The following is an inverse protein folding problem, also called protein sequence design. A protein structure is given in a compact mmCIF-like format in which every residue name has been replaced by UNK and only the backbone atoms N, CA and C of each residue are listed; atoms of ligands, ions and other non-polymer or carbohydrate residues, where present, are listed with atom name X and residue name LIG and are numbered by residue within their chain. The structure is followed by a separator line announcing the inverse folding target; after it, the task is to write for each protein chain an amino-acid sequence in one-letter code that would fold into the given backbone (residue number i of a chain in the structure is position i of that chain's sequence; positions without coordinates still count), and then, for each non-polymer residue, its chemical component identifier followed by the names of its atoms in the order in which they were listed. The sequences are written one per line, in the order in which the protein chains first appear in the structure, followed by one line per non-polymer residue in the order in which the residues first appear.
data_IF_451502839110
#
_entry.id   IF_451502839110
#
_cell.length_a   1.000
_cell.length_b   1.000
_cell.length_c   1.000
_cell.angle_alpha   90.00
_cell.angle_beta   90.00
_cell.angle_gamma   90.00
#
_symmetry.space_group_name_H-M   'P 1'
#
loop_
_entity.id
_entity.type
_entity.pdbx_description
1 polymer ?
#
# COMPACT_ATOMS: atom_id res chain seq x y z
N UNK A 1 -16.91 5.57 -46.80
CA UNK A 1 -16.35 5.58 -48.11
C UNK A 1 -15.14 5.53 -47.59
N UNK A 2 -13.96 5.44 -48.55
CA UNK A 2 -12.85 5.46 -48.43
C UNK A 2 -12.09 7.02 -48.68
N UNK A 3 -11.34 7.48 -47.46
CA UNK A 3 -10.60 8.84 -47.73
C UNK A 3 -10.62 8.84 -49.27
N UNK A 4 -9.30 8.01 -49.71
CA UNK A 4 -9.07 8.73 -50.95
C UNK A 4 -9.80 8.64 -52.09
N UNK A 5 -11.38 8.21 -51.85
CA UNK A 5 -12.16 8.13 -53.15
C UNK A 5 -13.41 9.69 -53.01
N UNK A 6 -13.03 10.17 -51.21
CA UNK A 6 -13.49 11.03 -51.00
C UNK A 6 -13.09 12.39 -51.42
N UNK A 7 -11.65 12.44 -51.58
CA UNK A 7 -10.69 13.62 -52.12
C UNK A 7 -10.89 13.33 -53.53
N UNK A 8 -10.81 12.28 -54.05
CA UNK A 8 -11.13 12.20 -55.90
C UNK A 8 -12.33 12.99 -55.72
N UNK A 9 -13.24 12.50 -55.03
CA UNK A 9 -14.80 13.21 -55.58
C UNK A 9 -14.74 14.54 -55.21
N UNK A 10 -14.55 15.29 -54.23
CA UNK A 10 -14.49 16.43 -54.04
C UNK A 10 -13.05 17.63 -54.74
N UNK A 11 -12.07 17.17 -55.37
CA UNK A 11 -11.31 17.44 -56.37
C UNK A 11 -11.94 17.82 -58.04
N UNK A 12 -13.12 16.66 -57.91
CA UNK A 12 -13.42 16.62 -59.24
C UNK A 12 -14.55 16.84 -59.40
N UNK A 13 -15.22 17.37 -58.45
CA UNK A 13 -16.48 18.09 -57.78
C UNK A 13 -16.36 19.58 -57.99
N UNK A 14 -15.30 20.20 -57.42
CA UNK A 14 -14.96 21.03 -57.37
C UNK A 14 -14.10 22.05 -59.03
N UNK A 15 -13.63 20.85 -59.54
CA UNK A 15 -12.83 21.14 -60.88
C UNK A 15 -14.18 20.98 -62.31
N UNK A 16 -15.22 20.38 -61.84
CA UNK A 16 -16.57 20.41 -62.86
C UNK A 16 -17.29 22.08 -62.76
N UNK A 17 -17.51 22.26 -61.70
CA UNK A 17 -18.21 23.28 -61.03
C UNK A 17 -17.18 24.92 -61.69
N UNK A 18 -16.20 25.18 -61.58
CA UNK A 18 -15.34 25.89 -62.25
C UNK A 18 -14.74 25.90 -63.13
N UNK A 19 -14.54 24.25 -64.03
CA UNK A 19 -15.20 23.70 -65.66
C UNK A 19 -15.86 24.63 -66.01
N UNK A 20 -17.22 24.30 -65.97
CA UNK A 20 -18.80 24.94 -66.07
C UNK A 20 -18.59 26.16 -66.04
N UNK A 21 -17.81 27.00 -65.46
CA UNK A 21 -18.13 28.82 -65.55
C UNK A 21 -17.06 29.28 -66.35
N UNK A 22 -15.71 28.80 -66.38
CA UNK A 22 -15.11 28.65 -67.65
C UNK A 22 -15.91 28.08 -68.75
N UNK A 23 -16.14 26.94 -69.30
CA UNK A 23 -17.25 26.74 -70.85
C UNK A 23 -18.20 27.56 -70.68
N UNK A 24 -19.25 27.93 -69.80
CA UNK A 24 -20.00 28.92 -69.92
C UNK A 24 -19.86 30.08 -70.57
N UNK A 25 -18.71 30.52 -69.96
CA UNK A 25 -18.03 32.20 -70.16
C UNK A 25 -17.39 31.87 -71.73
N UNK A 26 -16.83 30.42 -72.23
CA UNK A 26 -16.32 31.03 -73.40
C UNK A 26 -17.27 30.47 -74.61
N UNK A 27 -18.38 30.02 -74.05
CA UNK A 27 -19.67 29.71 -74.78
C UNK A 27 -19.86 31.46 -75.15
N UNK A 28 -20.77 32.05 -73.97
CA UNK A 28 -21.25 33.35 -73.79
C UNK A 28 -20.09 34.12 -74.53
N UNK A 29 -18.79 34.44 -74.37
CA UNK A 29 -17.63 35.12 -75.06
C UNK A 29 -17.85 34.91 -76.47
N UNK A 30 -18.64 33.33 -77.23
CA UNK A 30 -18.15 32.92 -78.45
C UNK A 30 -19.47 34.08 -79.30
N UNK A 31 -20.61 33.90 -78.59
CA UNK A 31 -21.60 34.55 -79.61
C UNK A 31 -21.56 36.30 -79.45
N UNK A 32 -20.75 37.17 -77.69
CA UNK A 32 -20.76 38.53 -78.10
C UNK A 32 -19.75 39.22 -78.94
N UNK A 33 -18.84 37.96 -79.18
CA UNK A 33 -17.69 38.53 -80.02
C UNK A 33 -18.14 38.15 -81.16
N UNK A 34 -19.32 37.63 -81.48
CA UNK A 34 -19.63 36.75 -83.13
C UNK A 34 -19.94 37.62 -84.48
N UNK A 35 -20.49 39.11 -84.12
CA UNK A 35 -20.20 39.99 -84.65
C UNK A 35 -19.10 40.32 -85.89
N UNK A 36 -17.85 40.11 -85.19
CA UNK A 36 -16.47 40.68 -85.63
C UNK A 36 -15.51 39.88 -86.00
N UNK A 37 -16.53 38.70 -86.36
CA UNK A 37 -15.28 37.43 -86.67
C UNK A 37 -14.90 37.11 -87.80
N UNK A 38 -13.48 37.17 -87.72
CA UNK A 38 -12.79 36.59 -88.87
C UNK A 38 -11.86 35.47 -88.09
N UNK A 39 -11.59 34.76 -89.24
CA UNK A 39 -10.82 32.96 -88.70
C UNK A 39 -11.52 32.03 -89.76
N UNK A 40 -11.05 30.62 -89.17
CA UNK A 40 -10.83 29.55 -89.68
C UNK A 40 -12.59 28.86 -89.28
N UNK A 41 -12.82 29.00 -88.36
CA UNK A 41 -14.34 28.86 -87.75
C UNK A 41 -15.38 29.26 -87.62
N UNK A 42 -16.54 29.01 -88.13
CA UNK A 42 -17.59 30.16 -88.04
C UNK A 42 -18.46 29.93 -86.49
N UNK A 43 -19.13 31.40 -86.60
CA UNK A 43 -19.46 31.16 -84.73
C UNK A 43 -20.60 29.99 -83.98
N UNK A 44 -21.40 29.64 -85.89
CA UNK A 44 -22.23 28.46 -85.47
C UNK A 44 -21.35 27.14 -84.99
N UNK A 45 -20.48 26.90 -85.66
CA UNK A 45 -19.23 25.53 -85.84
C UNK A 45 -18.77 25.73 -84.34
N UNK A 46 -18.61 26.98 -84.17
CA UNK A 46 -17.72 26.87 -82.34
C UNK A 46 -18.77 26.59 -81.66
N UNK A 47 -19.93 27.56 -81.39
CA UNK A 47 -21.03 26.73 -80.20
C UNK A 47 -21.55 25.42 -80.62
N UNK A 48 -21.65 24.81 -81.73
CA UNK A 48 -22.02 23.33 -81.51
C UNK A 48 -20.67 22.65 -80.97
N UNK A 49 -19.30 22.73 -81.34
CA UNK A 49 -18.28 22.10 -80.78
C UNK A 49 -18.17 22.60 -79.21
N UNK A 50 -18.31 23.49 -79.13
CA UNK A 50 -18.43 23.90 -77.42
C UNK A 50 -19.68 23.44 -76.90
N UNK A 51 -20.46 23.41 -76.92
CA UNK A 51 -21.73 22.98 -76.97
C UNK A 51 -21.44 21.00 -76.08
N UNK A 52 -21.03 20.03 -77.79
CA UNK A 52 -20.43 18.85 -77.26
C UNK A 52 -19.69 18.91 -76.38
N UNK A 53 -18.28 19.82 -76.46
CA UNK A 53 -17.42 19.38 -75.20
C UNK A 53 -17.82 19.79 -73.70
N UNK A 54 -19.18 20.66 -73.59
CA UNK A 54 -19.99 20.97 -72.55
C UNK A 54 -20.57 19.82 -72.16
N UNK A 55 -21.42 18.87 -72.73
CA UNK A 55 -22.17 17.97 -72.67
C UNK A 55 -21.31 16.65 -72.41
N UNK A 56 -20.04 16.41 -73.14
CA UNK A 56 -19.02 15.29 -72.80
C UNK A 56 -18.42 15.50 -71.12
N UNK A 57 -17.86 17.13 -70.98
CA UNK A 57 -17.49 17.27 -69.14
C UNK A 57 -18.50 16.86 -68.34
N UNK A 58 -19.76 17.14 -68.54
CA UNK A 58 -21.11 16.93 -67.69
C UNK A 58 -21.29 14.86 -67.88
N UNK A 59 -21.31 14.71 -69.04
CA UNK A 59 -21.34 13.07 -68.99
C UNK A 59 -19.64 12.59 -68.25
N UNK A 60 -18.40 13.15 -68.69
CA UNK A 60 -17.66 12.35 -68.03
C UNK A 60 -17.54 12.11 -66.64
N UNK A 61 -17.76 13.50 -66.33
CA UNK A 61 -18.21 14.11 -64.58
C UNK A 61 -19.18 12.38 -64.12
N UNK A 62 -20.37 12.88 -64.48
CA UNK A 62 -21.52 11.88 -63.90
C UNK A 62 -20.65 10.19 -64.24
N UNK A 63 -19.81 9.84 -64.73
CA UNK A 63 -19.69 8.62 -65.02
C UNK A 63 -18.01 8.35 -64.18
N UNK A 64 -17.57 9.78 -64.08
CA UNK A 64 -16.37 9.49 -63.31
C UNK A 64 -15.94 9.79 -61.91
N UNK A 65 -16.82 10.46 -61.55
CA UNK A 65 -16.90 11.35 -60.06
C UNK A 65 -16.02 10.75 -59.15
N UNK A 66 -15.76 9.71 -59.26
CA UNK A 66 -15.10 8.71 -57.97
C UNK A 66 -13.70 8.71 -58.64
N UNK A 67 -13.49 8.54 -59.97
CA UNK A 67 -12.41 7.82 -60.71
C UNK A 67 -11.50 8.88 -60.83
N UNK A 68 -9.94 8.07 -60.68
CA UNK A 68 -9.11 9.26 -61.31
C UNK A 68 -8.76 9.25 -62.76
N UNK A 69 -9.45 8.81 -63.35
CA UNK A 69 -9.45 8.55 -65.11
C UNK A 69 -10.34 9.80 -65.38
N UNK A 70 -11.15 9.89 -64.09
CA UNK A 70 -12.19 11.59 -64.66
C UNK A 70 -11.28 12.64 -64.56
N UNK A 71 -10.33 12.58 -63.79
CA UNK A 71 -9.61 13.59 -64.25
C UNK A 71 -8.73 13.75 -65.30
N UNK A 72 -8.39 13.32 -66.23
CA UNK A 72 -7.75 13.46 -67.14
C UNK A 72 -8.42 13.49 -68.53
N UNK A 73 -10.05 13.31 -68.09
CA UNK A 73 -11.07 13.56 -69.47
C UNK A 73 -11.50 14.70 -69.03
N UNK A 74 -11.65 15.19 -68.32
CA UNK A 74 -12.93 16.60 -67.51
C UNK A 74 -11.58 17.06 -68.19
N UNK A 75 -9.67 17.31 -67.48
CA UNK A 75 -8.90 18.40 -68.18
C UNK A 75 -8.50 18.39 -69.75
N UNK A 76 -8.79 17.11 -70.56
CA UNK A 76 -8.89 17.17 -71.95
C UNK A 76 -10.54 17.95 -72.59
N UNK A 77 -11.25 18.22 -71.47
CA UNK A 77 -12.33 18.81 -72.06
C UNK A 77 -11.97 19.89 -71.68
N UNK A 78 -11.04 20.39 -70.92
CA UNK A 78 -10.73 21.71 -70.69
C UNK A 78 -9.78 22.27 -71.80
N UNK A 79 -9.25 21.34 -72.30
CA UNK A 79 -8.15 21.90 -72.98
C UNK A 79 -8.56 22.32 -74.74
N UNK A 80 -9.73 21.13 -74.41
CA UNK A 80 -10.18 20.59 -76.06
C UNK A 80 -10.86 22.29 -76.32
N UNK A 81 -11.85 22.59 -75.32
CA UNK A 81 -13.01 23.99 -75.64
C UNK A 81 -11.75 25.44 -75.14
N UNK A 82 -10.47 25.51 -74.76
CA UNK A 82 -9.76 26.29 -75.12
C UNK A 82 -8.72 26.34 -76.31
N UNK A 83 -9.05 25.33 -77.33
CA UNK A 83 -8.46 24.95 -78.21
C UNK A 83 -9.48 25.92 -79.52
N UNK A 84 -10.74 25.01 -78.82
CA UNK A 84 -11.94 25.51 -79.72
C UNK A 84 -11.77 27.19 -80.08
N UNK A 85 -12.34 27.60 -78.60
CA UNK A 85 -12.30 29.67 -78.63
C UNK A 85 -11.00 30.04 -79.29
N UNK A 86 -9.37 29.23 -78.93
CA UNK A 86 -8.76 30.24 -79.57
C UNK A 86 -8.14 29.84 -81.24
N UNK A 87 -9.10 28.56 -81.94
CA UNK A 87 -9.11 28.76 -83.70
C UNK A 87 -10.24 29.28 -84.26
N UNK A 88 -11.07 30.14 -83.51
CA UNK A 88 -11.74 30.69 -84.32
C UNK A 88 -12.14 32.29 -83.68
N UNK A 89 -11.38 32.85 -82.35
CA UNK A 89 -11.52 34.18 -81.52
C UNK A 89 -10.21 34.88 -82.02
N UNK A 90 -9.49 34.63 -82.98
CA UNK A 90 -8.45 35.37 -83.68
C UNK A 90 -7.93 36.80 -83.47
N UNK A 91 -9.37 37.21 -83.40
CA UNK A 91 -9.53 38.85 -82.97
C UNK A 91 -9.54 39.40 -82.08
N UNK A 92 -10.02 38.39 -80.99
CA UNK A 92 -10.06 38.77 -79.46
C UNK A 92 -8.84 39.11 -78.84
N UNK A 93 -8.19 40.24 -78.61
CA UNK A 93 -7.02 40.45 -77.57
C UNK A 93 -7.14 39.27 -76.48
N UNK A 94 -8.22 39.33 -75.74
CA UNK A 94 -7.96 38.43 -73.96
C UNK A 94 -8.32 36.94 -73.88
N UNK A 95 -8.47 36.68 -75.13
CA UNK A 95 -9.09 34.88 -75.07
C UNK A 95 -7.49 33.95 -74.60
N UNK A 96 -6.95 34.52 -74.65
CA UNK A 96 -5.97 33.71 -74.18
C UNK A 96 -6.03 33.67 -72.63
N UNK A 97 -6.59 34.17 -71.55
CA UNK A 97 -6.81 34.53 -70.63
C UNK A 97 -7.25 33.14 -70.02
N UNK A 98 -8.00 32.53 -70.79
CA UNK A 98 -8.47 30.86 -70.84
C UNK A 98 -7.65 29.94 -70.23
N UNK A 99 -6.32 29.96 -70.85
CA UNK A 99 -5.18 29.07 -70.60
C UNK A 99 -4.51 29.07 -69.50
N UNK A 100 -4.32 30.32 -68.60
CA UNK A 100 -3.77 30.40 -66.94
C UNK A 100 -5.11 29.46 -66.57
N UNK A 101 -6.08 30.37 -66.64
CA UNK A 101 -7.53 29.37 -65.69
C UNK A 101 -7.21 27.57 -65.99
N UNK A 102 -6.68 27.45 -66.91
CA UNK A 102 -7.31 25.87 -67.09
C UNK A 102 -5.88 25.60 -66.15
N UNK A 103 -4.64 25.84 -66.10
CA UNK A 103 -3.81 26.01 -65.36
C UNK A 103 -3.66 25.66 -64.13
N UNK A 104 -4.22 26.77 -63.37
CA UNK A 104 -5.09 26.90 -61.92
C UNK A 104 -6.22 25.55 -61.88
N UNK A 105 -6.71 25.41 -62.41
CA UNK A 105 -7.82 24.48 -62.47
C UNK A 105 -6.79 22.86 -62.41
N UNK A 106 -5.93 22.71 -63.16
CA UNK A 106 -5.09 21.45 -62.79
C UNK A 106 -4.27 20.97 -61.45
N UNK A 107 -3.87 22.29 -60.90
CA UNK A 107 -3.13 22.40 -59.55
C UNK A 107 -4.64 21.39 -57.89
N UNK A 108 -5.27 21.59 -58.73
CA UNK A 108 -6.43 21.33 -57.59
C UNK A 108 -6.10 19.35 -57.32
N UNK A 109 -5.86 19.01 -58.57
CA UNK A 109 -5.37 17.57 -58.56
C UNK A 109 -4.14 17.69 -57.66
N UNK A 110 -3.71 18.12 -57.26
CA UNK A 110 -1.92 17.90 -56.89
C UNK A 110 -1.06 16.98 -58.12
N UNK A 111 -1.12 17.02 -59.54
CA UNK A 111 -0.71 15.28 -60.01
C UNK A 111 -0.17 16.31 -60.81
N UNK A 112 1.46 15.94 -60.55
CA UNK A 112 2.91 16.20 -61.25
C UNK A 112 2.43 15.66 -62.91
N UNK A 113 1.88 14.55 -63.39
CA UNK A 113 1.63 14.37 -64.74
C UNK A 113 0.56 14.72 -65.69
N UNK A 114 -0.55 14.71 -64.85
CA UNK A 114 -1.53 15.55 -65.55
C UNK A 114 -1.32 17.19 -65.82
N UNK A 115 -0.94 17.77 -64.50
CA UNK A 115 -0.33 19.17 -64.63
C UNK A 115 0.91 19.18 -65.73
N UNK A 116 1.76 18.26 -66.20
CA UNK A 116 2.96 18.62 -67.08
C UNK A 116 1.89 18.45 -68.34
N UNK A 117 1.00 17.40 -68.49
CA UNK A 117 0.44 17.10 -69.82
C UNK A 117 -0.75 18.54 -70.06
N UNK A 118 -1.23 18.95 -69.28
CA UNK A 118 -2.17 20.04 -69.34
C UNK A 118 -1.09 21.28 -69.76
N UNK A 119 0.17 21.29 -69.32
CA UNK A 119 0.75 22.89 -68.91
C UNK A 119 1.21 22.42 -71.17
N UNK A 120 1.88 21.57 -71.22
CA UNK A 120 2.16 21.04 -72.95
C UNK A 120 0.77 21.42 -73.38
N UNK A 121 -0.17 21.24 -73.50
CA UNK A 121 -1.46 21.18 -74.11
C UNK A 121 -1.67 22.71 -74.32
N UNK A 122 -1.65 23.77 -72.87
CA UNK A 122 -2.12 24.65 -72.93
C UNK A 122 -1.01 25.64 -73.86
N UNK A 123 0.73 25.62 -74.04
CA UNK A 123 2.02 25.84 -74.57
C UNK A 123 1.44 25.68 -76.02
N UNK A 124 1.19 24.84 -76.30
CA UNK A 124 1.18 24.19 -77.99
C UNK A 124 0.33 24.69 -78.46
N UNK A 125 -1.10 25.03 -77.76
CA UNK A 125 -2.52 26.09 -78.12
C UNK A 125 -1.79 27.39 -78.43
N UNK A 126 -1.22 28.17 -77.60
CA UNK A 126 -0.52 29.32 -77.17
C UNK A 126 0.28 29.39 -79.05
N UNK A 127 1.45 28.41 -78.69
CA UNK A 127 1.83 28.39 -79.86
C UNK A 127 1.35 28.21 -81.45
N UNK A 128 0.44 27.32 -81.61
CA UNK A 128 -0.14 26.91 -82.90
C UNK A 128 -1.24 28.65 -83.31
N UNK A 129 -1.57 29.33 -81.66
CA UNK A 129 -2.05 30.91 -82.51
C UNK A 129 -1.31 31.79 -82.76
N UNK A 130 -0.23 31.79 -82.99
CA UNK A 130 0.82 32.98 -83.38
C UNK A 130 0.52 32.50 -84.92
N UNK A 131 1.19 31.40 -85.62
CA UNK A 131 0.93 31.59 -87.01
C UNK A 131 -0.75 31.90 -87.54
N UNK A 132 -1.69 31.43 -87.15
CA UNK A 132 -3.01 31.45 -87.49
C UNK A 132 -3.27 33.42 -86.86
N UNK A 133 -2.62 33.88 -85.47
CA UNK A 133 -2.77 35.17 -85.74
C UNK A 133 -2.42 36.06 -87.08
N UNK A 134 -0.71 36.03 -87.43
CA UNK A 134 -0.50 36.37 -88.75
C UNK A 134 -1.32 36.09 -89.99
N UNK A 135 -1.63 35.01 -90.14
CA UNK A 135 -3.20 34.59 -91.12
C UNK A 135 -3.89 35.64 -91.35
N UNK A 136 -4.62 35.63 -90.11
CA UNK A 136 -6.64 35.87 -90.39
C UNK A 136 -6.69 37.39 -89.44
N UNK A 137 -5.66 38.02 -88.62
CA UNK A 137 -5.73 39.02 -88.01
C UNK A 137 -5.37 40.07 -88.88
N UNK A 138 -6.69 41.33 -88.79
CA UNK A 138 -6.59 42.57 -89.61
C UNK A 138 -5.61 43.50 -89.02
N UNK A 139 -5.36 43.13 -87.39
CA UNK A 139 -4.93 44.33 -86.37
C UNK A 139 -3.22 43.78 -86.25
N UNK A 140 -2.94 42.92 -87.53
CA UNK A 140 -1.14 42.90 -86.89
C UNK A 140 -0.31 43.97 -86.43
N UNK A 141 -0.09 45.02 -87.43
CA UNK A 141 0.96 46.02 -86.61
C UNK A 141 0.74 46.40 -84.99
N UNK A 142 -0.40 46.34 -84.82
CA UNK A 142 -0.51 46.97 -83.10
C UNK A 142 -0.49 45.58 -82.29
N UNK A 143 -0.75 44.71 -82.14
CA UNK A 143 -0.52 43.46 -81.63
C UNK A 143 0.29 42.61 -81.76
N UNK A 144 1.24 42.92 -82.43
CA UNK A 144 1.93 41.02 -82.61
C UNK A 144 3.37 41.05 -81.08
N UNK A 145 3.45 42.55 -80.50
CA UNK A 145 3.92 42.51 -79.33
C UNK A 145 3.55 41.58 -78.54
N UNK A 146 1.76 41.88 -78.17
CA UNK A 146 1.09 41.49 -77.86
C UNK A 146 1.10 39.82 -77.70
N UNK A 147 0.60 39.34 -78.77
CA UNK A 147 0.82 37.80 -79.32
C UNK A 147 1.83 36.99 -78.72
N UNK A 148 3.20 37.60 -78.90
CA UNK A 148 4.38 37.54 -78.34
C UNK A 148 4.29 37.31 -76.87
N UNK A 149 3.94 38.34 -76.32
CA UNK A 149 3.79 38.29 -74.79
C UNK A 149 3.37 37.47 -73.98
N UNK A 150 2.06 37.02 -75.20
CA UNK A 150 0.46 35.98 -74.25
C UNK A 150 1.70 34.44 -74.35
N UNK A 151 2.32 34.33 -75.52
CA UNK A 151 3.01 33.16 -75.62
C UNK A 151 4.28 32.79 -74.25
N UNK A 152 4.92 34.26 -73.93
CA UNK A 152 5.70 34.31 -73.05
C UNK A 152 5.08 33.61 -71.84
N UNK A 153 3.77 34.58 -71.40
CA UNK A 153 3.36 34.49 -70.08
C UNK A 153 2.81 33.11 -70.13
N UNK A 154 2.27 32.68 -71.17
CA UNK A 154 1.64 31.16 -71.11
C UNK A 154 2.94 29.89 -70.76
N UNK A 155 4.49 29.93 -71.25
CA UNK A 155 5.94 29.38 -71.06
C UNK A 155 5.81 29.83 -70.29
N UNK A 156 5.73 30.87 -68.90
CA UNK A 156 5.78 30.92 -67.44
C UNK A 156 5.19 30.94 -66.65
N UNK A 157 3.94 30.63 -66.90
CA UNK A 157 2.72 30.00 -66.27
C UNK A 157 2.63 28.58 -66.21
N UNK A 158 2.97 27.95 -67.30
CA UNK A 158 3.23 26.87 -67.56
C UNK A 158 3.99 26.04 -66.69
N UNK A 159 5.49 26.46 -66.27
CA UNK A 159 6.65 26.67 -65.91
C UNK A 159 6.46 26.45 -64.57
N UNK A 160 5.57 27.61 -63.94
CA UNK A 160 5.46 27.32 -62.04
C UNK A 160 4.57 26.76 -62.08
N UNK A 161 3.39 26.30 -62.79
CA UNK A 161 2.44 25.37 -62.30
C UNK A 161 3.05 24.07 -62.28
N UNK A 162 4.34 23.55 -63.36
CA UNK A 162 4.74 22.42 -62.94
C UNK A 162 6.02 22.05 -61.93
N UNK A 163 6.79 23.60 -61.81
CA UNK A 163 7.75 23.58 -60.34
C UNK A 163 6.64 23.34 -58.96
N UNK A 164 5.39 24.23 -59.05
CA UNK A 164 4.84 24.20 -57.86
C UNK A 164 4.59 23.09 -57.68
N UNK A 165 3.86 21.92 -58.46
CA UNK A 165 3.04 20.82 -57.99
C UNK A 165 4.39 20.00 -57.81
N UNK A 166 5.55 19.77 -58.48
CA UNK A 166 6.99 19.07 -58.05
C UNK A 166 7.11 19.90 -56.74
N UNK A 167 7.19 20.68 -56.38
CA UNK A 167 7.79 20.85 -54.83
C UNK A 167 6.63 21.06 -54.10
N UNK A 168 5.24 20.82 -54.39
CA UNK A 168 4.27 20.13 -53.20
C UNK A 168 4.00 19.24 -53.05
N UNK A 169 4.16 18.20 -54.09
CA UNK A 169 4.34 16.56 -53.97
C UNK A 169 5.07 16.39 -53.35
N UNK A 170 6.31 17.03 -53.57
CA UNK A 170 7.71 16.07 -52.37
C UNK A 170 7.46 17.03 -50.75
N UNK A 171 6.86 17.90 -50.75
CA UNK A 171 7.02 18.43 -49.47
C UNK A 171 5.67 17.62 -48.75
N UNK A 172 4.37 17.26 -49.51
CA UNK A 172 3.72 16.23 -48.87
C UNK A 172 4.30 14.94 -48.86
N UNK A 173 4.75 14.38 -49.81
CA UNK A 173 5.82 13.11 -49.44
C UNK A 173 6.50 13.55 -47.99
N UNK A 174 6.96 14.53 -47.93
CA UNK A 174 8.20 14.41 -47.00
C UNK A 174 7.38 14.82 -45.78
N UNK A 175 5.81 15.42 -45.54
CA UNK A 175 4.98 15.83 -44.58
C UNK A 175 4.67 14.56 -44.17
N UNK A 176 4.23 13.10 -44.76
CA UNK A 176 4.09 11.96 -45.00
C UNK A 176 4.80 10.59 -43.64
N UNK A 177 6.11 11.07 -44.39
CA UNK A 177 7.23 10.35 -43.89
C UNK A 177 7.29 10.65 -42.70
N UNK A 178 7.51 12.00 -42.11
CA UNK A 178 7.68 12.66 -41.04
C UNK A 178 6.45 12.27 -39.99
N UNK A 179 5.38 12.15 -40.58
CA UNK A 179 3.61 11.55 -39.64
C UNK A 179 4.18 10.30 -39.43
N UNK A 180 4.56 9.47 -40.59
CA UNK A 180 4.80 7.92 -39.73
C UNK A 180 5.99 7.59 -39.49
N UNK A 181 7.29 8.14 -39.74
CA UNK A 181 8.35 8.19 -38.71
C UNK A 181 7.83 8.52 -37.12
N UNK A 182 7.34 9.69 -37.07
CA UNK A 182 6.70 10.07 -35.56
C UNK A 182 5.47 8.86 -35.07
N UNK A 183 4.92 8.22 -35.92
CA UNK A 183 4.03 7.96 -35.74
C UNK A 183 4.63 6.10 -34.82
N UNK A 184 5.80 5.76 -35.39
CA UNK A 184 6.49 4.44 -35.27
C UNK A 184 7.19 4.62 -33.99
N UNK A 185 7.51 5.91 -33.98
CA UNK A 185 8.14 6.22 -32.69
C UNK A 185 7.33 6.29 -31.26
N UNK A 186 6.39 6.71 -31.63
CA UNK A 186 4.85 6.70 -30.49
C UNK A 186 4.63 5.36 -30.52
N UNK A 187 4.51 4.64 -31.16
CA UNK A 187 4.43 2.67 -30.68
C UNK A 187 5.23 2.16 -30.09
N UNK A 188 6.62 2.45 -30.53
CA UNK A 188 7.98 2.29 -29.45
C UNK A 188 7.58 2.58 -28.16
N UNK A 189 7.26 4.33 -28.01
CA UNK A 189 6.97 4.75 -26.36
C UNK A 189 6.24 4.04 -25.89
N UNK A 190 4.82 3.41 -26.47
CA UNK A 190 3.60 3.12 -26.06
C UNK A 190 4.34 1.73 -25.43
N UNK A 191 4.94 1.22 -26.40
CA UNK A 191 5.19 -0.29 -26.06
C UNK A 191 5.70 -0.14 -24.84
N UNK A 192 7.27 0.57 -24.54
CA UNK A 192 7.98 0.72 -23.29
C UNK A 192 7.07 1.27 -21.96
N UNK A 193 6.10 1.66 -22.08
CA UNK A 193 4.94 2.71 -21.47
C UNK A 193 4.26 1.31 -20.63
N UNK A 194 3.95 0.51 -21.43
CA UNK A 194 2.97 -1.21 -21.25
C UNK A 194 4.00 -2.10 -20.63
N UNK A 195 5.48 -1.89 -21.03
CA UNK A 195 5.98 -3.09 -20.28
C UNK A 195 6.48 -2.42 -18.68
N UNK A 196 6.89 -1.18 -18.48
CA UNK A 196 6.98 -0.48 -17.28
C UNK A 196 5.82 -0.52 -16.42
N UNK A 197 4.50 -0.48 -17.10
CA UNK A 197 3.55 -0.69 -16.17
C UNK A 197 3.40 -2.06 -15.83
N UNK A 198 3.59 -3.13 -16.51
CA UNK A 198 2.96 -4.42 -16.44
C UNK A 198 4.02 -4.28 -14.75
N UNK A 199 5.63 -4.11 -15.19
CA UNK A 199 6.76 -4.20 -14.09
C UNK A 199 5.94 -3.49 -12.84
N UNK A 200 5.44 -2.41 -12.69
CA UNK A 200 5.17 -1.76 -11.81
C UNK A 200 3.98 -2.25 -11.04
N UNK A 201 2.88 -3.38 -11.96
CA UNK A 201 1.79 -4.04 -10.80
C UNK A 201 2.38 -5.25 -10.17
N UNK A 202 3.73 -5.88 -11.22
CA UNK A 202 4.17 -6.67 -10.32
C UNK A 202 4.89 -6.79 -9.20
N UNK A 203 5.45 -5.67 -9.13
CA UNK A 203 6.15 -4.59 -7.92
C UNK A 203 5.34 -4.24 -6.88
N UNK A 204 3.62 -3.81 -7.45
CA UNK A 204 3.06 -3.69 -6.39
C UNK A 204 1.95 -5.24 -5.67
N UNK A 205 2.21 -6.32 -6.56
CA UNK A 205 1.84 -7.33 -5.88
C UNK A 205 2.62 -7.70 -4.64
N UNK A 206 4.02 -7.88 -5.25
CA UNK A 206 4.80 -8.23 -4.59
C UNK A 206 4.64 -7.45 -2.79
N UNK A 207 4.89 -6.01 -3.36
CA UNK A 207 4.86 -5.16 -2.34
C UNK A 207 3.28 -5.18 -1.32
N UNK A 208 2.33 -5.43 -1.84
CA UNK A 208 0.82 -6.18 -0.89
C UNK A 208 0.99 -7.31 -0.24
N UNK A 209 1.51 -8.27 -0.59
CA UNK A 209 1.96 -9.81 -0.12
C UNK A 209 3.13 -9.27 0.79
N UNK A 210 4.14 -8.53 0.79
CA UNK A 210 4.86 -8.24 1.90
C UNK A 210 4.11 -7.29 2.95
N UNK A 211 3.17 -6.54 3.09
CA UNK A 211 2.25 -5.64 3.78
C UNK A 211 1.30 -6.57 4.39
N UNK A 212 0.88 -7.73 4.11
CA UNK A 212 0.17 -8.79 4.51
C UNK A 212 1.08 -9.41 5.70
N UNK A 213 2.03 -10.01 5.11
CA UNK A 213 2.71 -10.84 6.17
C UNK A 213 3.88 -9.96 7.19
N UNK A 214 3.80 -8.52 7.01
CA UNK A 214 4.42 -7.73 7.89
C UNK A 214 3.01 -7.70 9.38
N UNK A 215 1.66 -7.22 8.28
CA UNK A 215 0.53 -7.11 9.38
C UNK A 215 0.22 -8.21 10.01
N UNK A 216 0.55 -9.21 9.70
CA UNK A 216 0.31 -10.70 10.40
C UNK A 216 1.17 -10.74 11.48
N UNK A 217 2.89 -10.74 11.43
CA UNK A 217 3.55 -10.19 12.11
C UNK A 217 3.83 -9.14 13.49
N UNK A 218 3.19 -8.06 12.87
CA UNK A 218 2.67 -7.10 13.61
C UNK A 218 1.65 -7.69 14.55
N UNK A 219 0.60 -8.24 14.35
CA UNK A 219 -0.31 -9.13 15.17
C UNK A 219 0.43 -10.30 15.89
N UNK A 220 0.74 -10.87 15.85
CA UNK A 220 2.01 -12.02 16.31
C UNK A 220 2.00 -11.36 17.67
N UNK A 221 3.48 -10.66 17.14
CA UNK A 221 3.63 -9.38 17.86
C UNK A 221 3.17 -8.61 19.31
N UNK A 222 1.91 -8.11 18.98
CA UNK A 222 1.32 -7.73 20.02
C UNK A 222 0.37 -8.70 21.04
N UNK A 223 0.28 -9.97 20.34
CA UNK A 223 -0.41 -11.26 20.85
C UNK A 223 0.93 -11.82 22.00
N UNK A 224 2.32 -11.76 21.73
CA UNK A 224 3.32 -12.34 22.55
C UNK A 224 3.53 -11.22 23.55
N UNK A 225 3.43 -9.98 23.48
CA UNK A 225 3.33 -8.35 24.50
C UNK A 225 2.63 -8.78 25.74
N UNK A 226 1.40 -8.85 24.82
CA UNK A 226 0.01 -9.28 25.70
C UNK A 226 0.12 -10.60 26.94
N UNK A 227 1.27 -11.53 26.11
CA UNK A 227 1.48 -12.47 27.35
C UNK A 227 2.11 -12.21 28.24
N UNK A 228 3.45 -11.66 27.86
CA UNK A 228 4.32 -11.10 28.62
C UNK A 228 3.84 -10.42 29.80
N UNK A 229 2.80 -9.26 29.42
CA UNK A 229 2.33 -8.65 30.25
C UNK A 229 1.76 -9.38 31.37
N UNK A 230 0.77 -10.60 31.03
CA UNK A 230 0.32 -11.24 31.43
C UNK A 230 0.97 -12.01 32.81
N UNK A 231 2.12 -12.71 32.07
CA UNK A 231 3.10 -13.18 33.15
C UNK A 231 4.23 -12.59 33.89
N UNK A 232 4.28 -11.39 33.38
CA UNK A 232 4.79 -10.00 34.58
C UNK A 232 3.69 -9.64 35.66
N UNK A 233 2.07 -9.41 35.46
CA UNK A 233 1.28 -9.58 36.63
C UNK A 233 1.10 -10.58 37.22
N UNK A 234 1.56 -12.12 36.95
CA UNK A 234 1.21 -13.02 37.65
C UNK A 234 2.54 -13.05 38.53
N UNK A 235 3.73 -13.32 37.94
CA UNK A 235 4.81 -12.77 38.66
C UNK A 235 5.09 -11.85 39.87
N UNK A 236 4.67 -10.48 39.45
CA UNK A 236 4.03 -10.00 40.87
C UNK A 236 3.45 -10.13 41.70
N UNK A 237 2.35 -11.10 41.78
CA UNK A 237 1.51 -11.41 42.38
C UNK A 237 1.91 -12.58 43.21
N UNK A 238 2.98 -13.31 42.61
CA UNK A 238 3.56 -14.32 43.29
C UNK A 238 4.38 -13.97 43.97
N UNK A 239 5.08 -12.91 43.77
CA UNK A 239 5.84 -12.06 44.58
C UNK A 239 5.72 -11.61 45.58
N UNK A 240 4.87 -10.73 45.47
CA UNK A 240 3.59 -10.68 46.74
C UNK A 240 3.21 -11.77 47.93
N UNK A 241 2.59 -12.75 47.00
CA UNK A 241 2.23 -13.57 47.96
C UNK A 241 3.07 -14.23 48.90
N UNK A 242 4.37 -14.09 47.96
CA UNK A 242 5.57 -15.06 48.97
C UNK A 242 6.00 -13.99 49.89
N UNK A 243 5.93 -12.44 49.40
CA UNK A 243 6.79 -11.86 50.80
C UNK A 243 5.34 -12.20 51.73
N UNK A 244 4.06 -11.78 51.65
CA UNK A 244 3.17 -12.29 52.75
C UNK A 244 3.30 -13.21 53.68
N UNK A 245 3.89 -14.73 52.92
CA UNK A 245 4.24 -15.62 53.91
C UNK A 245 5.65 -15.59 54.34
N UNK A 246 6.31 -14.92 54.19
CA UNK A 246 7.78 -14.93 54.54
C UNK A 246 7.43 -13.84 55.86
N UNK A 247 7.03 -12.63 56.00
CA UNK A 247 5.93 -12.00 56.91
C UNK A 247 5.92 -12.92 57.89
N UNK A 248 4.79 -13.98 57.63
CA UNK A 248 4.25 -14.69 58.82
C UNK A 248 5.01 -15.86 59.12
N UNK A 249 6.04 -15.90 58.32
CA UNK A 249 7.13 -17.38 59.02
C UNK A 249 8.28 -16.35 60.21
N UNK A 250 8.29 -15.36 59.56
CA UNK A 250 9.23 -14.30 60.36
C UNK A 250 8.53 -13.83 61.56
N UNK A 251 7.41 -13.95 61.89
CA UNK A 251 6.11 -13.66 63.14
C UNK A 251 5.93 -14.72 64.03
N UNK A 252 5.94 -15.96 63.26
CA UNK A 252 6.05 -17.08 63.87
C UNK A 252 7.68 -17.98 64.43
N UNK A 253 8.74 -16.89 63.68
CA UNK A 253 10.00 -17.18 64.48
C UNK A 253 10.08 -16.28 65.56
N UNK A 254 9.50 -15.29 65.92
CA UNK A 254 9.60 -14.49 66.70
C UNK A 254 8.82 -15.36 67.82
N UNK A 255 7.87 -15.47 67.59
CA UNK A 255 7.26 -16.09 69.02
C UNK A 255 7.63 -17.64 69.28
N UNK A 256 8.21 -18.75 68.07
CA UNK A 256 8.75 -19.52 68.88
C UNK A 256 10.39 -19.23 69.41
N UNK A 257 11.02 -17.64 69.45
CA UNK A 257 12.10 -17.36 69.86
C UNK A 257 11.69 -17.06 71.75
N UNK A 258 10.74 -15.96 71.43
CA UNK A 258 10.08 -15.85 72.79
C UNK A 258 9.22 -17.51 73.79
N UNK A 259 8.87 -18.69 73.12
CA UNK A 259 8.32 -19.53 73.93
C UNK A 259 9.79 -20.21 74.19
N UNK A 260 11.02 -20.09 73.50
CA UNK A 260 11.98 -20.63 73.96
C UNK A 260 13.11 -19.88 74.93
N UNK A 261 12.91 -18.87 74.98
CA UNK A 261 13.31 -17.98 75.95
C UNK A 261 12.64 -18.09 77.45
N UNK A 262 11.18 -18.32 77.39
CA UNK A 262 10.62 -18.59 78.37
C UNK A 262 10.53 -19.97 78.97
N UNK A 263 10.72 -21.22 77.96
CA UNK A 263 11.21 -22.49 78.13
C UNK A 263 12.59 -22.37 79.10
N UNK A 264 13.67 -22.09 78.72
CA UNK A 264 14.91 -21.63 79.19
C UNK A 264 14.37 -21.17 80.66
N UNK A 265 14.21 -19.76 81.17
CA UNK A 265 13.81 -19.41 81.92
C UNK A 265 13.00 -20.58 83.35
N UNK A 266 11.92 -21.00 82.53
CA UNK A 266 11.04 -22.23 83.64
C UNK A 266 12.67 -23.37 84.12
N UNK A 267 13.27 -23.58 82.70
CA UNK A 267 14.13 -24.56 82.78
C UNK A 267 15.10 -24.57 84.54
N UNK A 268 15.77 -23.24 83.69
CA UNK A 268 16.04 -22.31 85.46
C UNK A 268 15.44 -22.27 86.62
N UNK A 269 14.33 -21.98 86.81
CA UNK A 269 13.45 -22.20 88.08
C UNK A 269 13.45 -23.67 88.55
N UNK A 270 13.00 -24.65 87.45
CA UNK A 270 13.16 -25.86 88.15
C UNK A 270 14.36 -26.40 88.48
N UNK A 271 15.40 -25.95 87.91
CA UNK A 271 16.57 -26.47 88.59
C UNK A 271 17.23 -25.53 90.14
N UNK A 272 16.73 -24.34 90.13
CA UNK A 272 16.76 -23.89 91.21
C UNK A 272 16.37 -24.80 92.54
N UNK A 273 14.70 -25.19 92.26
CA UNK A 273 13.95 -26.17 92.74
C UNK A 273 14.15 -27.12 93.04
N UNK A 274 14.81 -28.01 92.32
CA UNK A 274 15.67 -28.93 92.79
C UNK A 274 16.90 -29.37 93.50
N UNK A 275 17.73 -27.76 93.29
CA UNK A 275 18.92 -27.76 94.47
C UNK A 275 17.61 -27.36 96.14
N UNK A 276 17.32 -26.66 96.28
CA UNK A 276 16.54 -26.16 97.05
C UNK A 276 15.69 -27.61 97.92
N UNK A 277 15.36 -28.36 96.75
CA UNK A 277 14.78 -29.72 97.35
C UNK A 277 15.87 -30.54 97.95
N UNK A 278 16.69 -30.58 97.46
CA UNK A 278 18.04 -31.39 98.33
C UNK A 278 18.63 -30.73 99.24
N UNK A 279 18.62 -29.43 99.06
CA UNK A 279 19.06 -29.10 100.25
C UNK A 279 18.12 -29.39 102.01
N UNK A 280 16.44 -29.39 101.46
CA UNK A 280 15.73 -29.54 102.18
C UNK A 280 15.82 -30.96 102.59
N UNK A 281 16.06 -32.20 101.96
CA UNK A 281 16.56 -33.33 102.13
C UNK A 281 17.58 -33.59 103.01
N UNK A 282 18.62 -32.99 103.04
CA UNK A 282 19.94 -32.81 103.82
C UNK A 282 19.32 -32.83 104.90
N UNK A 283 18.63 -31.31 105.18
CA UNK A 283 18.22 -31.02 106.77
C UNK A 283 17.42 -31.82 107.65
N UNK A 284 16.69 -32.75 106.77
CA UNK A 284 15.90 -33.58 106.96
C UNK A 284 16.52 -34.98 107.73
N UNK A 285 17.64 -35.24 107.13
CA UNK A 285 18.60 -36.09 107.02
C UNK A 285 19.50 -35.73 108.58
N UNK A 286 19.85 -34.63 108.77
CA UNK A 286 20.45 -34.43 109.88
C UNK A 286 19.32 -34.35 111.15
N UNK A 287 18.30 -33.73 111.01
CA UNK A 287 16.74 -33.80 111.79
C UNK A 287 17.07 -35.56 112.56
N UNK A 288 16.80 -36.18 111.23
CA UNK A 288 16.78 -37.42 111.54
C UNK A 288 17.81 -38.26 112.62
N UNK A 289 18.91 -37.89 112.16
CA UNK A 289 20.27 -38.33 113.13
C UNK A 289 19.62 -37.60 114.26
N UNK A 290 19.58 -36.60 114.44
CA UNK A 290 19.47 -35.50 116.05
C UNK A 290 18.54 -36.71 116.47
N UNK A 291 17.22 -36.85 116.09
CA UNK A 291 16.19 -37.47 116.68
C UNK A 291 16.77 -39.18 116.88
N UNK A 292 17.37 -39.77 116.26
CA UNK A 292 17.93 -41.25 116.62
C UNK A 292 19.16 -41.09 117.97
N UNK A 293 19.32 -39.74 118.16
CA UNK A 293 19.99 -39.71 119.55
C UNK A 293 19.31 -39.16 120.62
N UNK A 294 18.68 -38.61 120.79
CA UNK A 294 17.27 -38.06 121.69
C UNK A 294 16.90 -39.90 122.05
N UNK A 295 16.43 -40.38 121.43
CA UNK A 295 15.87 -41.96 121.11
C UNK A 295 16.98 -42.93 121.98
N UNK A 296 18.04 -42.78 121.50
CA UNK A 296 19.23 -43.64 122.58
C UNK A 296 19.01 -43.27 123.99
N UNK A 297 19.38 -42.00 124.00
CA UNK A 297 19.18 -41.10 125.91
C UNK A 297 17.72 -41.25 126.68
N UNK A 298 16.81 -41.77 125.95
CA UNK A 298 15.71 -41.86 126.30
C UNK A 298 15.64 -43.46 126.73
N UNK A 299 16.05 -44.54 125.93
CA UNK A 299 16.34 -45.83 126.40
C UNK A 299 17.18 -45.88 127.51
N UNK A 300 18.52 -45.21 127.59
CA UNK A 300 19.32 -44.63 128.92
C UNK A 300 18.15 -44.89 130.36
N UNK A 301 17.66 -43.62 130.09
CA UNK A 301 16.83 -42.75 131.02
C UNK A 301 15.55 -44.03 131.92
N UNK A 302 15.61 -44.80 130.92
CA UNK A 302 14.16 -45.67 131.15
C UNK A 302 15.01 -46.81 132.13
N UNK A 303 16.16 -47.19 131.49
CA UNK A 303 16.75 -48.23 132.24
C UNK A 303 16.87 -48.17 133.71
N UNK A 304 17.72 -46.86 133.49
CA UNK A 304 17.72 -46.14 135.07
C UNK A 304 16.83 -45.99 136.00
N UNK A 305 15.93 -45.71 135.28
CA UNK A 305 14.73 -45.43 136.30
C UNK A 305 13.91 -47.35 136.33
N UNK A 306 14.09 -48.61 135.66
CA UNK A 306 13.90 -49.93 136.13
C UNK A 306 14.68 -50.46 136.89
N UNK A 307 16.07 -50.00 137.42
CA UNK A 307 17.03 -50.10 138.09
C UNK A 307 16.50 -49.65 139.75
N UNK A 308 16.23 -48.17 139.69
CA UNK A 308 15.27 -47.55 141.16
C UNK A 308 14.10 -48.40 140.99
N UNK A 309 13.49 -48.66 140.87
CA UNK A 309 12.35 -49.67 140.88
C UNK A 309 12.97 -50.68 141.46
N UNK A 310 13.62 -51.37 141.16
CA UNK A 310 14.23 -52.63 141.72
C UNK A 310 14.66 -52.24 143.10
N UNK A 311 15.17 -51.40 143.37
CA UNK A 311 15.71 -50.81 145.05
C UNK A 311 15.11 -50.93 145.88
N UNK A 312 13.85 -50.20 145.43
CA UNK A 312 12.81 -50.04 146.35
C UNK A 312 11.80 -51.29 146.41
N UNK A 313 12.32 -52.39 146.01
CA UNK A 313 11.40 -53.48 145.80
C UNK A 313 12.39 -54.14 147.21
N UNK A 314 13.38 -53.96 147.02
CA UNK A 314 14.75 -54.60 148.50
C UNK A 314 14.29 -53.97 149.87
N UNK A 315 14.11 -52.77 149.52
CA UNK A 315 13.64 -52.33 151.00
C UNK A 315 12.06 -52.63 151.37
N UNK A 316 11.34 -52.24 150.66
CA UNK A 316 9.55 -53.30 151.20
C UNK A 316 10.01 -54.65 151.51
N UNK A 317 10.55 -55.88 151.43
CA UNK A 317 10.82 -57.19 151.53
C UNK A 317 11.65 -57.32 153.12
N UNK A 318 12.55 -56.25 152.65
CA UNK A 318 13.23 -55.44 154.26
C UNK A 318 11.49 -55.71 155.49
N UNK A 319 11.28 -54.45 155.22
CA UNK A 319 10.04 -53.90 156.37
C UNK A 319 9.03 -55.68 156.49
N UNK A 320 8.63 -56.34 155.29
CA UNK A 320 8.13 -57.59 155.70
C UNK A 320 8.67 -58.48 156.65
N UNK A 321 9.93 -58.62 156.78
CA UNK A 321 10.75 -59.46 157.68
C UNK A 321 10.84 -58.89 159.16
N UNK A 322 10.33 -57.82 159.43
CA UNK A 322 10.84 -57.09 160.65
C UNK A 322 9.10 -56.98 161.36
N UNK A 323 7.89 -56.99 160.07
CA UNK A 323 7.08 -57.32 160.54
C UNK A 323 6.57 -59.15 160.98
N UNK A 324 7.18 -59.54 160.62
CA UNK A 324 7.03 -61.19 161.05
C UNK A 324 7.59 -61.16 162.18
N UNK A 325 9.09 -60.80 162.65
CA UNK A 325 9.25 -61.21 164.11
C UNK A 325 8.63 -60.41 165.35
N UNK A 326 8.07 -59.77 164.74
CA UNK A 326 7.01 -58.28 165.99
C UNK A 326 6.23 -59.21 166.44
N UNK A 327 5.68 -60.29 165.64
CA UNK A 327 4.07 -60.99 165.91
C UNK A 327 4.28 -61.88 166.97
N UNK A 328 5.71 -62.63 166.55
CA UNK A 328 5.87 -63.63 167.63
C UNK A 328 5.72 -63.55 168.89
N UNK A 329 7.12 -62.07 169.28
CA UNK A 329 7.15 -61.78 170.93
C UNK A 329 5.96 -61.75 171.52
N UNK A 330 4.70 -60.60 170.73
CA UNK A 330 3.69 -60.37 171.43
C UNK A 330 3.11 -61.55 171.71
N UNK A 331 3.10 -62.61 171.32
CA UNK A 331 2.06 -64.26 171.18
C UNK A 331 2.71 -64.50 172.69
N UNK A 332 4.05 -64.90 173.09
CA UNK A 332 4.55 -65.19 174.51
C UNK A 332 4.21 -64.64 175.02
N UNK A 333 4.42 -63.16 175.53
CA UNK A 333 4.07 -62.80 176.54
C UNK A 333 2.41 -62.56 177.08
N UNK A 334 1.34 -63.16 176.29
CA UNK A 334 0.07 -63.69 176.46
C UNK A 334 -0.36 -64.66 176.92
N UNK A 335 0.59 -65.76 176.88
CA UNK A 335 0.60 -67.23 177.15
C UNK A 335 1.19 -67.16 178.83
N UNK A 336 1.66 -66.43 179.19
CA UNK A 336 2.00 -66.47 180.29
C UNK A 336 1.78 -65.68 181.64
N UNK A 337 0.37 -64.90 181.36
CA UNK A 337 -0.07 -64.23 182.17
C UNK A 337 -1.46 -64.69 182.39
N UNK A 338 -2.04 -65.90 181.69
CA UNK A 338 -3.24 -66.51 182.06
C UNK A 338 -2.89 -67.45 182.22
N UNK A 339 -1.58 -68.63 182.80
CA UNK A 339 -1.54 -69.50 183.35
C UNK A 339 -1.66 -69.20 185.00
N UNK A 340 -1.39 -67.89 185.81
CA UNK A 340 -1.82 -67.47 186.90
C UNK A 340 -2.75 -67.62 187.49
N UNK A 341 -3.84 -67.79 187.02
CA UNK A 341 -5.12 -67.55 187.76
C UNK A 341 -6.21 -68.71 187.71
N UNK A 342 -5.88 -69.91 188.00
CA UNK A 342 -6.75 -71.17 188.08
C UNK A 342 -6.74 -72.60 188.46
N UNK A 343 -5.66 -72.54 189.17
CA UNK A 343 -5.58 -73.74 190.36
C UNK A 343 -5.34 -73.28 191.42
N UNK A 344 -6.60 -72.99 192.49
CA UNK A 344 -6.81 -73.04 193.64
C UNK A 344 -8.07 -74.03 193.22
#
# INVERSE_FOLDING_TARGET
MDMKDKHIYESNLLAFKFGLIIQSFELLATFLYGSDRVGFLTTAVMAVLQGIILVASIVFFALYKKRTRGQYLMMACMILSYLVVMLGSVHVTYMWAFGPSILILVLLYADTRLTFMTSIGVLAINILYVPLFFTYSVEVEDRTFAVITDAVFALLLSLMAIFYVRLNSRQNSETIDEIEAAAAKQQEDAEVIRNISTQIGEKLEVANTAMEALAEKVTDSAEASSQISTAITNTAEAIQTQTQMNSSITSSLEDIAHQSRAMRRNAGEVTDNINEGNNLVKTLNAKSKETSVINSETAVMTTNLQESAGTVKEIVDTILSISGQTNLLALNASIVLFVTLHAS
#
